data_IF_205277393023
#
_entry.id   IF_205277393023
#
_cell.length_a   1.000
_cell.length_b   1.000
_cell.length_c   1.000
_cell.angle_alpha   90.00
_cell.angle_beta   90.00
_cell.angle_gamma   90.00
#
_symmetry.space_group_name_H-M   'P 1'
#
loop_
_entity.id
_entity.type
_entity.pdbx_description
1 polymer ?
#
# COMPACT_ATOMS: atom_id res chain seq x y z
N UNK A 1 -29.08 -7.84 -33.50
CA UNK A 1 -28.56 -6.44 -33.11
C UNK A 1 -27.73 -6.34 -31.10
N UNK A 2 -28.82 -6.90 -30.57
CA UNK A 2 -28.38 -7.45 -28.92
C UNK A 2 -26.68 -8.06 -29.11
N UNK A 3 -26.68 -8.78 -29.39
CA UNK A 3 -25.27 -10.00 -29.31
C UNK A 3 -24.29 -9.33 -30.17
N UNK A 4 -24.57 -8.34 -31.07
CA UNK A 4 -23.30 -7.47 -32.07
C UNK A 4 -23.39 -6.51 -30.87
N UNK A 5 -23.87 -5.45 -30.16
CA UNK A 5 -23.53 -4.66 -29.26
C UNK A 5 -22.50 -5.28 -27.59
N UNK A 6 -23.26 -5.89 -26.97
CA UNK A 6 -22.49 -6.83 -26.09
C UNK A 6 -21.34 -7.21 -26.62
N UNK A 7 -20.72 -7.80 -27.72
CA UNK A 7 -19.12 -8.18 -28.56
C UNK A 7 -18.67 -7.00 -28.23
N UNK A 8 -19.07 -5.90 -29.09
CA UNK A 8 -18.09 -4.58 -29.61
C UNK A 8 -18.10 -3.97 -27.72
N UNK A 9 -18.96 -3.88 -27.11
CA UNK A 9 -18.42 -3.47 -25.39
C UNK A 9 -17.49 -3.99 -24.72
N UNK A 10 -17.74 -5.24 -24.93
CA UNK A 10 -16.50 -6.27 -24.08
C UNK A 10 -15.27 -6.10 -24.94
N UNK A 11 -15.18 -6.74 -26.39
CA UNK A 11 -13.81 -6.29 -26.85
C UNK A 11 -13.55 -4.16 -26.92
N UNK A 12 -14.32 -3.68 -26.70
CA UNK A 12 -14.00 -1.82 -25.97
C UNK A 12 -13.00 -1.55 -24.87
N UNK A 13 -14.07 -2.68 -23.85
CA UNK A 13 -13.76 -2.56 -22.41
C UNK A 13 -12.18 -3.54 -22.34
N UNK A 14 -11.82 -4.81 -23.11
CA UNK A 14 -10.52 -5.53 -23.13
C UNK A 14 -9.39 -4.11 -23.72
N UNK A 15 -10.12 -3.68 -24.88
CA UNK A 15 -8.92 -2.97 -25.24
C UNK A 15 -8.59 -1.82 -24.70
N UNK A 16 -9.22 -0.79 -23.71
CA UNK A 16 -9.11 -0.38 -22.98
C UNK A 16 -8.38 -0.57 -21.73
N UNK A 17 -8.80 -1.73 -21.00
CA UNK A 17 -7.69 -2.54 -20.17
C UNK A 17 -6.16 -2.52 -20.75
N UNK A 18 -6.10 -3.24 -21.51
CA UNK A 18 -4.73 -3.52 -22.41
C UNK A 18 -4.24 -2.51 -22.73
N UNK A 19 -4.70 -1.11 -23.47
CA UNK A 19 -4.11 -0.33 -23.86
C UNK A 19 -3.55 0.40 -22.57
N UNK A 20 -4.31 0.65 -21.96
CA UNK A 20 -3.91 1.43 -20.23
C UNK A 20 -2.77 0.61 -19.34
N UNK A 21 -3.05 -0.53 -19.56
CA UNK A 21 -1.42 -1.93 -18.75
C UNK A 21 -0.35 -1.10 -19.54
N UNK A 22 -0.30 -0.98 -20.77
CA UNK A 22 0.90 -1.02 -21.83
C UNK A 22 1.10 0.88 -21.44
N UNK A 23 0.45 1.56 -21.13
CA UNK A 23 0.62 2.98 -21.04
C UNK A 23 1.70 2.83 -19.56
N UNK A 24 0.95 2.66 -18.36
CA UNK A 24 1.35 2.17 -17.14
C UNK A 24 2.81 1.82 -17.01
N UNK A 25 3.03 0.73 -17.85
CA UNK A 25 4.38 0.09 -17.89
C UNK A 25 5.40 0.87 -18.53
N UNK A 26 5.17 0.90 -19.78
CA UNK A 26 5.81 2.20 -20.58
C UNK A 26 6.17 3.52 -19.73
N UNK A 27 5.37 4.01 -18.95
CA UNK A 27 5.47 5.75 -17.86
C UNK A 27 6.15 4.64 -16.60
N UNK A 28 6.60 3.66 -16.02
CA UNK A 28 6.85 3.49 -15.10
C UNK A 28 8.81 2.98 -15.59
N UNK A 29 8.39 2.57 -17.06
CA UNK A 29 10.18 2.45 -17.37
C UNK A 29 10.51 3.64 -17.76
N UNK A 30 9.94 4.54 -18.03
CA UNK A 30 10.42 5.41 -18.50
C UNK A 30 11.30 6.88 -17.51
N UNK A 31 10.00 6.68 -16.65
CA UNK A 31 10.10 7.25 -15.05
C UNK A 31 11.16 6.79 -14.49
N UNK A 32 11.27 5.05 -14.36
CA UNK A 32 12.94 4.91 -13.78
C UNK A 32 13.67 5.38 -14.26
N UNK A 33 14.21 5.22 -15.28
CA UNK A 33 15.40 5.80 -16.28
C UNK A 33 15.63 7.03 -16.04
N UNK A 34 14.72 7.97 -16.32
CA UNK A 34 14.55 9.43 -15.99
C UNK A 34 14.81 9.46 -14.78
N UNK A 35 14.36 8.82 -13.96
CA UNK A 35 15.18 9.16 -12.07
C UNK A 35 16.44 9.02 -12.69
N UNK A 36 16.79 7.91 -12.58
CA UNK A 36 18.33 7.31 -12.66
C UNK A 36 19.51 8.17 -13.08
N UNK A 37 19.05 8.66 -14.76
CA UNK A 37 19.84 9.79 -15.38
C UNK A 37 20.18 11.08 -14.42
N UNK A 38 18.79 11.51 -14.16
CA UNK A 38 19.05 12.53 -13.09
C UNK A 38 19.64 12.23 -12.00
N UNK A 39 19.71 11.27 -11.47
CA UNK A 39 20.27 11.00 -10.43
C UNK A 39 22.13 11.02 -10.36
N UNK A 40 22.30 11.02 -12.02
CA UNK A 40 24.23 10.62 -12.59
C UNK A 40 24.27 12.01 -12.83
N UNK A 41 23.91 12.93 -12.84
CA UNK A 41 23.85 14.22 -13.53
C UNK A 41 23.96 15.59 -12.06
N UNK A 42 23.32 14.56 -11.24
CA UNK A 42 23.65 15.70 -10.05
C UNK A 42 24.56 16.13 -9.06
N UNK A 43 24.73 17.07 -8.49
CA UNK A 43 23.81 18.12 -7.50
C UNK A 43 22.90 18.70 -8.33
N UNK A 44 21.39 18.36 -8.29
CA UNK A 44 20.40 19.27 -8.55
C UNK A 44 20.16 20.20 -8.01
N UNK A 45 19.98 21.62 -8.18
CA UNK A 45 19.00 22.91 -6.82
C UNK A 45 18.00 22.05 -6.33
N UNK A 46 17.58 22.26 -5.31
CA UNK A 46 16.44 21.70 -4.43
C UNK A 46 15.07 21.77 -5.00
N UNK A 47 14.95 23.03 -5.95
CA UNK A 47 14.05 23.39 -6.31
C UNK A 47 13.77 22.70 -7.74
N UNK A 48 14.08 22.01 -8.64
CA UNK A 48 14.28 21.48 -9.53
C UNK A 48 13.46 20.23 -9.06
N UNK A 49 13.83 19.53 -8.16
CA UNK A 49 13.70 18.06 -7.53
C UNK A 49 12.04 18.12 -7.35
N UNK A 50 11.75 19.10 -6.55
CA UNK A 50 10.50 19.71 -6.08
C UNK A 50 9.57 19.50 -7.53
N UNK A 51 9.37 20.58 -8.09
CA UNK A 51 8.89 20.55 -9.40
C UNK A 51 8.78 19.13 -10.09
N UNK A 52 9.34 18.58 -10.49
CA UNK A 52 9.64 16.92 -10.64
C UNK A 52 8.63 16.15 -10.31
N UNK A 53 8.85 16.10 -8.99
CA UNK A 53 8.07 15.33 -7.83
C UNK A 53 6.45 15.65 -7.33
N UNK A 54 6.11 16.86 -7.93
CA UNK A 54 4.99 17.44 -7.83
C UNK A 54 3.41 17.04 -8.43
N UNK A 55 3.90 16.42 -9.68
CA UNK A 55 2.95 15.28 -10.15
C UNK A 55 2.71 13.92 -9.41
N UNK A 56 3.37 13.55 -9.19
CA UNK A 56 3.43 12.21 -8.11
C UNK A 56 2.62 12.47 -6.86
N UNK A 57 2.94 13.89 -6.28
CA UNK A 57 2.56 13.93 -5.23
C UNK A 57 0.90 14.27 -5.55
N UNK A 58 0.29 15.07 -6.29
CA UNK A 58 -0.92 15.26 -6.62
C UNK A 58 -2.14 14.09 -6.71
N UNK A 59 -1.08 12.57 -7.56
CA UNK A 59 -1.60 11.86 -7.80
C UNK A 59 -1.88 11.01 -6.54
N UNK A 60 -0.69 11.17 -5.75
CA UNK A 60 -0.94 10.17 -4.05
C UNK A 60 -2.27 10.73 -3.32
N UNK A 61 -1.98 11.97 -3.78
CA UNK A 61 -3.41 12.86 -2.81
C UNK A 61 -4.07 12.71 -3.43
N UNK A 62 -4.89 12.33 -4.54
CA UNK A 62 -5.94 11.81 -5.54
C UNK A 62 -6.35 10.62 -4.86
N UNK A 63 -5.43 9.73 -5.02
CA UNK A 63 -5.47 8.21 -4.95
C UNK A 63 -6.12 7.86 -3.27
N UNK A 64 -5.33 8.81 -1.91
CA UNK A 64 -5.75 8.61 -1.01
C UNK A 64 -7.26 9.32 -1.08
N UNK A 65 -7.58 9.85 -1.09
CA UNK A 65 -9.00 10.37 -1.03
C UNK A 65 -9.96 10.07 -1.38
N UNK A 66 -9.51 9.09 -2.48
CA UNK A 66 -10.93 7.63 -3.11
C UNK A 66 -10.52 6.64 -2.02
N UNK A 67 -9.48 6.36 -1.59
CA UNK A 67 -9.39 5.11 -1.06
C UNK A 67 -10.42 4.25 0.31
N UNK A 68 -10.93 5.86 1.11
CA UNK A 68 -11.86 6.11 2.17
C UNK A 68 -12.95 5.33 1.43
N UNK A 69 -13.69 6.24 0.75
CA UNK A 69 -15.00 6.01 0.56
C UNK A 69 -14.90 4.91 -0.81
N UNK A 70 -14.09 4.29 -0.98
CA UNK A 70 -14.15 3.52 -1.99
C UNK A 70 -14.37 1.87 -1.28
N UNK A 71 -13.04 2.14 -0.17
CA UNK A 71 -12.97 0.91 0.68
C UNK A 71 -14.76 0.58 1.82
N UNK A 72 -14.92 1.16 1.88
CA UNK A 72 -16.31 1.21 2.81
C UNK A 72 -17.41 0.64 2.10
N UNK A 73 -17.73 1.69 0.86
CA UNK A 73 -18.91 1.42 0.11
C UNK A 73 -18.64 -0.29 -0.06
N UNK A 74 -17.50 -0.55 -0.96
CA UNK A 74 -17.24 -2.08 -1.48
C UNK A 74 -17.65 -3.09 -0.02
N UNK A 75 -16.87 -3.05 1.15
CA UNK A 75 -17.11 -4.22 2.15
C UNK A 75 -18.97 -4.08 2.56
N UNK A 76 -19.06 -2.97 2.28
CA UNK A 76 -20.54 -2.41 3.12
C UNK A 76 -21.09 -3.50 1.99
N UNK A 77 -21.53 -3.06 0.50
CA UNK A 77 -21.94 -3.93 -0.58
C UNK A 77 -21.66 -5.28 -0.51
N UNK A 78 -20.47 -5.57 -0.35
CA UNK A 78 -20.07 -7.42 -0.50
C UNK A 78 -20.20 -8.09 0.56
N UNK A 79 -20.37 -7.43 1.96
CA UNK A 79 -20.80 -7.71 3.16
C UNK A 79 -22.42 -8.10 2.91
N UNK A 80 -23.38 -7.32 2.30
CA UNK A 80 -24.54 -7.09 2.18
C UNK A 80 -25.37 -8.24 1.46
N UNK A 81 -24.62 -8.48 0.38
CA UNK A 81 -25.07 -9.39 -0.24
C UNK A 81 -25.15 -10.95 -0.02
N UNK A 82 -24.32 -11.39 1.02
CA UNK A 82 -23.85 -12.64 1.62
C UNK A 82 -24.88 -12.63 2.99
N UNK A 83 -25.47 -13.69 3.16
CA UNK A 83 -25.79 -14.28 4.53
C UNK A 83 -24.46 -14.29 5.77
N UNK A 84 -25.17 -14.43 6.90
CA UNK A 84 -24.18 -14.30 8.01
C UNK A 84 -23.65 -15.31 7.93
N UNK A 85 -24.15 -16.33 8.17
CA UNK A 85 -23.46 -17.70 8.12
C UNK A 85 -22.28 -18.04 7.17
N UNK A 86 -22.19 -17.81 5.85
CA UNK A 86 -21.47 -17.82 4.66
C UNK A 86 -20.45 -16.51 4.95
N UNK A 87 -21.17 -15.53 5.15
CA UNK A 87 -19.63 -14.21 5.53
C UNK A 87 -18.56 -14.60 6.54
N UNK A 88 -19.48 -15.02 7.64
CA UNK A 88 -18.53 -15.88 8.83
C UNK A 88 -17.48 -16.68 8.52
N UNK A 89 -17.91 -18.09 7.53
CA UNK A 89 -17.13 -19.15 7.20
C UNK A 89 -16.07 -18.33 6.19
N UNK A 90 -16.41 -17.35 5.50
CA UNK A 90 -15.60 -17.07 4.61
C UNK A 90 -14.12 -16.05 5.27
N UNK A 91 -14.82 -15.09 5.89
CA UNK A 91 -14.15 -14.33 6.87
C UNK A 91 -13.16 -15.25 7.97
N UNK A 92 -13.12 -16.13 8.40
CA UNK A 92 -12.60 -16.97 9.36
C UNK A 92 -11.61 -17.68 8.36
N UNK A 93 -12.03 -18.46 7.06
CA UNK A 93 -10.60 -19.03 6.21
C UNK A 93 -9.57 -18.29 5.59
N UNK A 94 -10.44 -16.81 5.42
CA UNK A 94 -9.50 -15.56 4.96
C UNK A 94 -8.41 -15.35 5.82
N UNK A 95 -8.71 -15.23 7.20
CA UNK A 95 -8.65 -15.37 8.11
C UNK A 95 -6.89 -15.83 8.54
N UNK A 96 -7.39 -17.48 8.65
CA UNK A 96 -6.58 -18.48 8.72
C UNK A 96 -5.45 -18.85 7.24
N UNK A 97 -6.32 -18.24 6.50
CA UNK A 97 -4.83 -18.26 4.96
C UNK A 97 -3.89 -17.19 5.15
N UNK A 98 -4.72 -15.87 5.37
CA UNK A 98 -3.58 -14.54 5.57
C UNK A 98 -2.96 -15.01 6.98
N UNK A 99 -3.51 -15.50 8.32
CA UNK A 99 -2.17 -15.81 9.21
C UNK A 99 -0.67 -16.65 8.74
N UNK A 100 -1.70 -17.58 8.16
CA UNK A 100 -0.23 -18.85 7.86
C UNK A 100 0.29 -18.13 6.54
N UNK A 101 -0.38 -17.39 5.69
CA UNK A 101 0.53 -16.98 4.18
C UNK A 101 1.67 -15.72 4.82
N UNK A 102 1.20 -14.36 5.62
CA UNK A 102 1.72 -13.99 6.55
C UNK A 102 3.11 -14.19 7.26
N UNK A 103 2.81 -15.79 8.56
CA UNK A 103 3.61 -16.17 9.23
C UNK A 103 4.93 -16.98 7.78
N UNK A 104 4.75 -17.29 6.35
CA UNK A 104 5.64 -18.33 5.79
C UNK A 104 6.42 -16.79 5.17
N UNK A 105 5.74 -15.88 5.18
CA UNK A 105 6.46 -14.56 4.50
C UNK A 105 7.08 -13.81 5.36
N UNK A 106 7.34 -13.83 6.49
CA UNK A 106 7.76 -13.19 7.84
C UNK A 106 9.28 -14.61 7.47
N UNK A 107 8.99 -15.71 7.91
CA UNK A 107 10.23 -16.44 8.07
C UNK A 107 11.13 -16.69 6.85
N UNK A 108 10.98 -16.62 5.59
CA UNK A 108 11.30 -16.44 4.50
C UNK A 108 11.61 -15.15 4.31
N UNK A 109 11.55 -13.64 4.94
CA UNK A 109 11.86 -12.74 4.86
C UNK A 109 13.06 -12.83 5.72
N UNK A 110 12.90 -13.17 6.75
CA UNK A 110 14.51 -13.57 7.80
C UNK A 110 15.09 -13.82 7.29
N UNK A 111 14.89 -15.04 6.85
CA UNK A 111 15.76 -16.26 6.07
C UNK A 111 16.79 -15.36 4.99
N UNK A 112 16.26 -14.78 4.00
CA UNK A 112 16.29 -13.87 2.71
C UNK A 112 17.17 -13.03 3.30
N UNK A 113 17.29 -11.82 4.31
CA UNK A 113 17.88 -10.87 5.18
C UNK A 113 19.29 -11.65 5.49
N UNK A 114 18.84 -12.53 6.29
CA UNK A 114 20.39 -13.28 7.23
C UNK A 114 21.15 -14.04 5.94
N UNK A 115 20.43 -14.27 4.56
CA UNK A 115 21.30 -14.73 4.06
C UNK A 115 22.08 -13.65 2.45
N UNK A 116 21.22 -12.74 2.43
CA UNK A 116 21.71 -11.57 1.53
C UNK A 116 22.88 -10.73 1.93
N UNK A 117 22.35 -10.43 3.34
CA UNK A 117 22.54 -9.73 4.60
C UNK A 117 22.52 -8.08 3.81
N UNK A 118 21.31 -7.71 3.29
CA UNK A 118 21.33 -6.38 3.10
C UNK A 118 21.36 -5.48 3.63
N UNK A 119 22.54 -4.61 3.34
CA UNK A 119 23.01 -3.56 4.65
C UNK A 119 24.64 -3.36 4.23
N UNK A 120 25.02 -1.96 4.42
CA UNK A 120 26.36 -2.09 4.54
C UNK A 120 26.84 -1.44 5.43
N UNK A 121 27.90 -1.92 6.33
CA UNK A 121 28.36 -1.51 7.75
C UNK A 121 28.55 -0.37 7.83
N UNK A 122 29.23 0.09 6.82
CA UNK A 122 30.09 1.19 6.96
C UNK A 122 28.97 2.45 6.94
N UNK A 123 27.80 2.52 6.47
CA UNK A 123 26.65 3.52 6.33
C UNK A 123 26.15 3.91 8.02
N UNK A 124 26.37 2.38 9.03
CA UNK A 124 25.51 2.84 10.14
C UNK A 124 26.64 3.60 10.80
N UNK A 125 28.01 3.99 10.81
CA UNK A 125 28.53 5.11 11.39
C UNK A 125 28.49 6.39 11.05
N UNK A 126 27.65 6.68 10.02
CA UNK A 126 27.50 8.10 9.84
C UNK A 126 25.81 8.52 9.90
N UNK A 127 24.90 7.56 10.36
CA UNK A 127 23.61 7.19 11.17
C UNK A 127 24.04 7.56 12.10
N UNK A 128 24.48 9.12 12.35
CA UNK A 128 24.46 9.72 13.78
C UNK A 128 22.78 9.15 14.75
N UNK A 129 23.98 8.64 16.01
CA UNK A 129 22.57 7.60 17.00
C UNK A 129 21.34 7.96 16.53
N UNK A 130 20.53 7.54 16.21
CA UNK A 130 18.97 7.86 16.04
C UNK A 130 18.15 7.20 17.25
N UNK A 131 17.48 8.22 17.77
CA UNK A 131 17.08 8.55 18.90
C UNK A 131 16.62 7.48 19.47
N UNK A 132 17.04 7.35 20.33
CA UNK A 132 16.65 6.29 21.38
C UNK A 132 15.45 6.11 21.13
N UNK A 133 14.86 5.26 20.49
CA UNK A 133 13.11 5.20 20.44
C UNK A 133 12.72 4.48 22.13
N UNK A 134 11.65 5.15 22.42
CA UNK A 134 11.87 4.27 24.04
C UNK A 134 11.00 3.21 23.55
N UNK A 135 11.64 2.40 24.86
CA UNK A 135 11.07 1.14 24.34
C UNK A 135 9.83 0.91 24.67
N UNK A 136 8.92 0.83 23.85
CA UNK A 136 8.15 0.25 23.99
C UNK A 136 7.55 -1.50 23.98
N UNK A 137 7.07 -1.29 24.89
CA UNK A 137 6.62 -2.85 25.24
C UNK A 137 5.99 -3.10 24.36
N UNK A 138 6.31 -4.70 24.03
CA UNK A 138 5.35 -5.55 23.22
C UNK A 138 3.98 -5.67 23.81
N UNK A 139 3.60 -5.56 24.86
CA UNK A 139 2.47 -5.70 25.32
C UNK A 139 1.58 -4.61 24.68
N UNK A 140 2.42 -3.00 25.75
CA UNK A 140 1.32 -2.02 25.09
C UNK A 140 1.62 -1.75 23.56
N UNK A 141 2.03 -2.14 23.07
CA UNK A 141 1.87 -2.21 21.30
C UNK A 141 0.97 -2.93 21.06
N UNK A 142 0.55 -4.20 22.09
CA UNK A 142 -0.97 -5.37 21.72
C UNK A 142 -2.16 -4.60 22.09
N UNK A 143 -2.11 -3.92 23.61
CA UNK A 143 -2.89 -3.06 23.97
C UNK A 143 -3.78 -2.02 22.84
N UNK A 144 -2.40 -1.48 22.55
CA UNK A 144 -2.99 -0.23 21.54
C UNK A 144 -3.48 -0.76 20.53
N UNK A 145 -2.86 -2.14 19.30
CA UNK A 145 -3.72 -2.67 18.72
C UNK A 145 -5.22 -3.18 18.99
N UNK A 146 -5.19 -3.21 19.86
CA UNK A 146 -6.54 -3.65 20.68
C UNK A 146 -7.41 -2.70 20.33
N UNK A 147 -7.09 -1.40 21.30
CA UNK A 147 -7.36 -0.32 21.28
C UNK A 147 -7.95 0.65 19.84
N UNK A 148 -7.57 0.72 19.23
CA UNK A 148 -6.86 1.29 17.62
C UNK A 148 -8.52 0.03 16.58
N UNK A 149 -8.62 -1.22 16.54
CA UNK A 149 -9.19 -2.24 16.32
C UNK A 149 -10.95 -1.60 16.76
N UNK A 150 -10.79 -1.13 18.14
CA UNK A 150 -11.88 -0.27 18.51
C UNK A 150 -11.68 0.95 18.53
N UNK A 151 -11.83 2.11 17.80
CA UNK A 151 -11.84 3.25 18.00
C UNK A 151 -13.21 4.27 18.76
N UNK A 152 -12.90 5.15 19.45
CA UNK A 152 -13.68 5.73 19.91
C UNK A 152 -14.30 6.82 19.23
N UNK A 153 -14.24 7.58 18.04
CA UNK A 153 -14.81 7.56 17.11
C UNK A 153 -14.80 7.03 15.99
N UNK A 154 -15.33 6.62 15.18
CA UNK A 154 -15.21 6.27 13.98
C UNK A 154 -14.73 7.41 12.44
N UNK A 155 -15.77 8.31 12.66
CA UNK A 155 -14.60 9.34 11.65
C UNK A 155 -13.15 9.84 12.14
N UNK A 156 -12.95 10.09 13.40
CA UNK A 156 -11.98 10.50 13.72
C UNK A 156 -10.94 9.53 13.27
N UNK A 157 -10.71 8.12 13.03
CA UNK A 157 -9.88 6.97 13.61
C UNK A 157 -9.90 6.93 11.51
N UNK A 158 -10.59 7.81 10.77
CA UNK A 158 -11.08 7.47 9.53
C UNK A 158 -9.63 8.28 8.64
N UNK A 159 -9.17 9.87 9.79
CA UNK A 159 -8.73 10.89 9.57
C UNK A 159 -6.91 10.67 10.45
N UNK A 160 -7.36 10.53 11.63
CA UNK A 160 -6.35 10.08 12.02
C UNK A 160 -6.24 9.01 12.99
N UNK A 161 -4.47 8.29 13.13
CA UNK A 161 -4.40 7.02 13.83
C UNK A 161 -3.89 7.65 15.40
N UNK A 162 -4.73 7.19 16.25
CA UNK A 162 -4.62 7.55 17.76
C UNK A 162 -3.25 6.53 18.14
N UNK A 163 -1.97 7.26 18.51
CA UNK A 163 -0.82 7.11 18.90
C UNK A 163 -0.59 7.46 20.21
N UNK A 164 -1.10 6.26 21.10
CA UNK A 164 -0.98 6.70 22.60
C UNK A 164 0.74 6.31 22.62
N UNK A 165 1.91 7.16 23.05
CA UNK A 165 2.92 7.37 23.63
C UNK A 165 3.09 7.07 25.39
#
# INVERSE_FOLDING_TARGET
EVNHVIINLGVASRAVVVKTSFLCLTGVFLGSIAGMLLRHISPLPPDVIMIIAFPGEILMRMLKMLILPLVVSSLVTGLAGLDAKSSGRLGTRAMVYYMSTTVIAAVLGVILVLLIHPGNPKLRANLGLGKKNDEVSSVDAFFDLIRNLFPENLVQACFQQVRYS
#
